data_IF_377833121905
#
_entry.id   IF_377833121905
#
_cell.length_a   1.000
_cell.length_b   1.000
_cell.length_c   1.000
_cell.angle_alpha   90.00
_cell.angle_beta   90.00
_cell.angle_gamma   90.00
#
_symmetry.space_group_name_H-M   'P 1'
#
loop_
_entity.id
_entity.type
_entity.pdbx_description
1 polymer ?
#
# COMPACT_ATOMS: atom_id res chain seq x y z
N UNK A 1 0.30 54.81 -43.00
CA UNK A 1 1.35 54.45 -43.10
C UNK A 1 0.35 53.36 -42.46
N UNK A 2 -0.19 52.54 -43.24
CA UNK A 2 -1.70 51.48 -43.14
C UNK A 2 -0.81 50.24 -43.47
N UNK A 3 -0.44 49.72 -42.11
CA UNK A 3 0.20 48.32 -41.88
C UNK A 3 -1.00 47.21 -42.58
N UNK A 4 -0.55 46.72 -43.38
CA UNK A 4 -1.55 46.04 -44.55
C UNK A 4 -1.35 44.64 -43.42
N UNK A 5 -3.16 44.09 -43.24
CA UNK A 5 -3.39 43.13 -42.96
C UNK A 5 -2.82 41.65 -42.78
N UNK A 6 -2.28 41.62 -44.67
CA UNK A 6 -1.22 40.56 -44.90
C UNK A 6 -0.27 40.25 -43.92
N UNK A 7 0.00 41.75 -43.56
CA UNK A 7 2.01 41.52 -42.38
C UNK A 7 0.98 40.61 -41.22
N UNK A 8 -0.02 41.07 -40.78
CA UNK A 8 -0.36 40.61 -39.41
C UNK A 8 -0.99 39.04 -39.61
N UNK A 9 -1.56 38.24 -40.10
CA UNK A 9 -1.60 37.24 -41.06
C UNK A 9 -0.67 36.19 -41.16
N UNK A 10 0.60 36.97 -41.96
CA UNK A 10 1.38 36.42 -41.99
C UNK A 10 2.71 35.93 -40.89
N UNK A 11 2.69 36.98 -40.04
CA UNK A 11 3.16 36.48 -38.44
C UNK A 11 2.80 35.68 -37.94
N UNK A 12 0.76 36.03 -37.47
CA UNK A 12 0.44 34.57 -36.86
C UNK A 12 0.58 33.18 -36.91
N UNK A 13 0.83 33.37 -38.75
CA UNK A 13 0.70 31.95 -39.92
C UNK A 13 2.32 31.06 -38.94
N UNK A 14 3.23 32.20 -39.22
CA UNK A 14 4.64 31.70 -38.87
C UNK A 14 4.63 31.11 -37.30
N UNK A 15 3.92 32.31 -36.56
CA UNK A 15 4.24 32.20 -34.90
C UNK A 15 3.28 30.61 -34.85
N UNK A 16 2.19 30.19 -35.63
CA UNK A 16 1.17 28.77 -35.72
C UNK A 16 2.21 27.75 -36.09
N UNK A 17 3.38 27.94 -36.95
CA UNK A 17 4.31 27.27 -37.33
C UNK A 17 5.15 26.79 -36.55
N UNK A 18 5.59 27.97 -35.86
CA UNK A 18 7.17 27.63 -34.80
C UNK A 18 6.11 27.21 -33.54
N UNK A 19 4.95 27.46 -33.45
CA UNK A 19 4.29 26.36 -31.74
C UNK A 19 4.01 24.74 -32.76
N UNK A 20 3.75 24.35 -33.62
CA UNK A 20 4.10 23.56 -34.06
C UNK A 20 4.99 22.50 -34.35
N UNK A 21 6.16 23.13 -34.74
CA UNK A 21 7.63 22.53 -35.06
C UNK A 21 8.16 22.36 -33.82
N UNK A 22 7.98 23.31 -32.78
CA UNK A 22 8.46 23.15 -31.26
C UNK A 22 7.49 21.69 -30.75
N UNK A 23 6.54 21.76 -30.65
CA UNK A 23 5.57 20.40 -30.59
C UNK A 23 6.01 19.19 -30.89
N UNK A 24 6.13 18.95 -32.11
CA UNK A 24 6.64 18.27 -32.92
C UNK A 24 7.92 17.50 -32.69
N UNK A 25 9.26 18.24 -32.83
CA UNK A 25 10.48 18.38 -31.97
C UNK A 25 10.75 17.96 -30.21
N UNK A 26 9.79 18.37 -29.28
CA UNK A 26 10.00 17.91 -28.23
C UNK A 26 9.02 16.26 -28.47
N UNK A 27 8.15 15.95 -29.27
CA UNK A 27 7.04 14.59 -29.28
C UNK A 27 8.38 13.90 -30.00
N UNK A 28 9.12 14.61 -31.07
CA UNK A 28 10.34 13.20 -31.38
C UNK A 28 11.51 13.38 -30.30
N UNK A 29 11.60 14.35 -29.30
CA UNK A 29 12.94 13.87 -28.25
C UNK A 29 12.16 12.85 -27.40
N UNK A 30 10.85 12.87 -27.22
CA UNK A 30 10.28 11.96 -26.09
C UNK A 30 9.71 10.56 -26.45
N UNK A 31 9.69 10.40 -28.12
CA UNK A 31 10.58 9.13 -28.65
C UNK A 31 11.60 8.33 -28.29
N UNK A 32 12.38 9.48 -28.67
CA UNK A 32 14.45 9.35 -28.86
C UNK A 32 14.55 8.59 -27.30
N UNK A 33 14.09 8.86 -26.45
CA UNK A 33 14.39 9.06 -24.94
C UNK A 33 13.55 7.50 -24.95
N UNK A 34 12.54 7.32 -25.31
CA UNK A 34 11.49 6.45 -25.36
C UNK A 34 12.47 4.95 -25.73
N UNK A 35 12.93 5.73 -27.13
CA UNK A 35 13.61 4.42 -27.51
C UNK A 35 14.92 4.01 -26.90
N UNK A 36 15.34 4.77 -26.63
CA UNK A 36 17.21 4.44 -25.46
C UNK A 36 16.44 4.30 -24.19
N UNK A 37 15.74 4.13 -23.41
CA UNK A 37 15.05 3.39 -22.71
C UNK A 37 14.91 2.09 -22.99
N UNK A 38 14.13 1.94 -24.19
CA UNK A 38 14.18 0.51 -24.74
C UNK A 38 15.37 -0.02 -24.52
N UNK A 39 16.26 0.70 -25.84
CA UNK A 39 17.42 -0.33 -26.25
C UNK A 39 18.25 -0.78 -24.38
N UNK A 40 18.46 0.58 -23.69
CA UNK A 40 18.98 0.50 -22.13
C UNK A 40 18.10 -1.23 -21.40
N UNK A 41 17.01 -1.07 -21.70
CA UNK A 41 16.29 -2.60 -21.32
C UNK A 41 16.68 -3.91 -21.85
N UNK A 42 16.77 -3.50 -22.96
CA UNK A 42 17.48 -4.73 -23.76
C UNK A 42 18.61 -5.25 -23.33
N UNK A 43 19.47 -3.74 -23.29
CA UNK A 43 21.04 -4.52 -22.77
C UNK A 43 20.85 -4.88 -21.50
N UNK A 44 19.96 -4.14 -20.61
CA UNK A 44 19.98 -4.82 -19.38
C UNK A 44 19.38 -6.12 -18.93
N UNK A 45 18.22 -6.84 -20.19
CA UNK A 45 17.96 -7.92 -19.71
C UNK A 45 19.15 -8.95 -20.65
N UNK A 46 20.19 -8.53 -21.27
CA UNK A 46 21.27 -9.37 -22.34
C UNK A 46 22.37 -9.34 -20.84
N UNK A 47 22.54 -8.51 -20.09
CA UNK A 47 23.78 -8.24 -19.01
C UNK A 47 23.01 -9.20 -18.16
N UNK A 48 21.73 -9.64 -17.61
CA UNK A 48 21.08 -10.60 -16.61
C UNK A 48 21.11 -12.00 -16.95
N UNK A 49 21.89 -12.62 -18.49
CA UNK A 49 22.29 -14.01 -18.74
C UNK A 49 23.54 -13.96 -18.73
N UNK A 50 24.50 -14.90 -17.59
CA UNK A 50 23.88 -16.10 -17.02
C UNK A 50 25.13 -15.59 -15.30
N UNK A 51 23.99 -15.92 -13.61
CA UNK A 51 24.92 -16.21 -12.94
C UNK A 51 24.01 -15.95 -11.85
N UNK A 52 22.44 -15.88 -11.54
CA UNK A 52 21.63 -15.74 -10.37
C UNK A 52 21.41 -14.22 -9.85
N UNK A 53 20.22 -14.31 -8.90
CA UNK A 53 19.52 -13.38 -8.48
C UNK A 53 20.71 -12.09 -7.50
N UNK A 54 20.58 -10.77 -7.93
CA UNK A 54 21.35 -10.22 -6.62
C UNK A 54 21.26 -10.08 -5.82
N UNK A 55 22.61 -10.07 -5.20
CA UNK A 55 22.88 -10.05 -3.54
C UNK A 55 22.00 -9.83 -3.01
N UNK A 56 21.42 -8.43 -2.79
CA UNK A 56 20.37 -7.72 -2.27
C UNK A 56 18.95 -8.91 -2.06
N UNK A 57 18.96 -9.01 -3.22
CA UNK A 57 17.35 -10.25 -3.40
C UNK A 57 17.78 -11.66 -2.46
N UNK A 58 19.02 -12.17 -2.52
CA UNK A 58 19.29 -13.23 -2.52
C UNK A 58 19.54 -13.29 -0.48
N UNK A 59 19.57 -12.47 0.07
CA UNK A 59 19.63 -12.17 1.36
C UNK A 59 18.05 -12.15 1.64
N UNK A 60 17.29 -11.91 0.96
CA UNK A 60 15.84 -12.37 2.03
C UNK A 60 15.57 -13.98 1.51
N UNK A 61 15.81 -14.23 0.83
CA UNK A 61 15.12 -15.71 0.17
C UNK A 61 16.35 -16.33 0.90
N UNK A 62 17.61 -16.57 1.69
CA UNK A 62 18.05 -17.08 2.10
C UNK A 62 17.96 -17.14 3.71
N UNK A 63 16.70 -16.36 4.14
CA UNK A 63 16.40 -16.33 5.51
C UNK A 63 15.69 -16.94 6.00
N UNK A 64 14.72 -17.63 4.98
CA UNK A 64 13.99 -18.52 5.21
C UNK A 64 13.68 -19.98 3.54
N UNK A 65 14.51 -20.96 4.25
CA UNK A 65 14.97 -21.19 3.68
C UNK A 65 13.77 -22.63 3.69
N UNK A 66 12.73 -22.80 4.28
CA UNK A 66 11.88 -23.76 4.68
C UNK A 66 10.54 -22.71 4.57
N UNK A 67 10.26 -23.06 3.05
CA UNK A 67 8.77 -21.90 2.49
C UNK A 67 8.20 -23.09 1.64
N UNK A 68 7.50 -23.89 1.96
CA UNK A 68 6.80 -24.74 0.95
C UNK A 68 5.63 -24.24 0.85
N UNK A 69 5.40 -23.65 1.20
CA UNK A 69 3.84 -22.46 1.44
C UNK A 69 3.57 -21.31 0.93
N UNK A 70 4.48 -20.46 0.13
CA UNK A 70 4.47 -19.31 -0.10
C UNK A 70 3.23 -19.12 -1.13
N UNK A 71 2.63 -17.78 -1.17
CA UNK A 71 1.14 -17.40 -1.86
C UNK A 71 1.99 -15.77 -2.33
N UNK A 72 2.11 -16.18 -3.75
CA UNK A 72 2.64 -15.11 -4.56
C UNK A 72 1.29 -14.40 -5.18
N UNK A 73 1.45 -12.88 -4.00
CA UNK A 73 0.13 -11.94 -4.93
C UNK A 73 0.91 -11.32 -6.34
N UNK A 74 0.30 -11.11 -7.21
CA UNK A 74 0.81 -10.34 -8.28
C UNK A 74 0.48 -8.64 -8.02
N UNK A 75 1.63 -8.36 -8.67
CA UNK A 75 1.47 -6.38 -8.40
C UNK A 75 0.13 -6.20 -8.88
N UNK A 76 -0.17 -5.03 -7.50
CA UNK A 76 -1.52 -4.04 -8.12
C UNK A 76 -2.83 -5.00 -7.55
N UNK A 77 -2.45 -6.17 -6.96
CA UNK A 77 -3.64 -6.82 -6.57
C UNK A 77 -3.43 -6.62 -5.17
N UNK A 78 -2.66 -6.17 -4.17
CA UNK A 78 -2.39 -6.13 -3.08
C UNK A 78 -4.26 -5.77 -2.16
N UNK A 79 -4.96 -4.89 -2.72
CA UNK A 79 -6.30 -4.58 -2.09
C UNK A 79 -7.07 -5.38 -1.99
N UNK A 80 -7.04 -6.90 -3.16
CA UNK A 80 -7.92 -7.65 -3.31
C UNK A 80 -7.29 -9.23 -2.42
N UNK A 81 -5.62 -9.52 -2.91
CA UNK A 81 -5.54 -10.50 -2.57
C UNK A 81 -4.46 -10.57 -1.12
N UNK A 82 -4.45 -9.34 -0.48
CA UNK A 82 -3.59 -9.50 0.74
C UNK A 82 -4.60 -8.96 2.27
N UNK A 83 -5.08 -10.04 3.05
CA UNK A 83 -5.79 -9.84 3.56
C UNK A 83 -5.41 -8.71 4.52
N UNK A 84 -4.70 -8.72 4.85
CA UNK A 84 -3.73 -6.96 5.84
C UNK A 84 -4.60 -5.92 5.01
N UNK A 85 -4.61 -5.38 3.98
CA UNK A 85 -5.02 -4.27 2.69
C UNK A 85 -6.15 -4.54 2.73
N UNK A 86 -7.11 -5.49 3.01
CA UNK A 86 -8.37 -5.56 2.31
C UNK A 86 -9.29 -5.46 3.61
N UNK A 87 -9.21 -5.97 5.11
CA UNK A 87 -9.72 -5.54 5.64
C UNK A 87 -8.63 -5.13 6.96
N UNK A 88 -7.74 -5.99 7.64
CA UNK A 88 -7.40 -5.29 9.07
C UNK A 88 -6.60 -4.06 8.89
N UNK A 89 -5.72 -3.36 8.38
CA UNK A 89 -6.05 -2.16 8.29
C UNK A 89 -7.01 -0.95 8.11
N UNK A 90 -8.14 -1.14 7.00
CA UNK A 90 -9.10 -1.01 7.41
C UNK A 90 -10.02 -0.61 8.82
N UNK A 91 -9.57 -1.71 9.18
CA UNK A 91 -10.30 -1.89 10.57
C UNK A 91 -9.86 -1.39 11.84
N UNK A 92 -8.79 -1.31 11.92
CA UNK A 92 -7.37 -0.21 12.38
C UNK A 92 -7.79 0.95 12.81
N UNK A 93 -7.26 1.71 11.14
CA UNK A 93 -7.46 2.93 10.61
C UNK A 93 -9.14 3.51 11.06
N UNK A 94 -10.36 2.92 11.08
CA UNK A 94 -11.07 3.04 11.58
C UNK A 94 -11.39 3.32 12.88
N UNK A 95 -10.84 2.51 13.83
CA UNK A 95 -10.17 2.53 15.05
C UNK A 95 -9.46 3.51 15.63
N UNK A 96 -8.68 3.57 14.92
CA UNK A 96 -7.39 5.53 15.16
C UNK A 96 -8.14 6.37 14.67
N UNK A 97 -8.92 6.26 13.46
CA UNK A 97 -9.83 8.01 13.38
C UNK A 97 -10.91 7.94 14.71
N UNK A 98 -11.69 6.82 15.04
CA UNK A 98 -12.23 7.15 15.94
C UNK A 98 -11.59 7.69 17.45
N UNK A 99 -10.59 7.57 17.89
CA UNK A 99 -9.79 7.94 19.57
C UNK A 99 -9.28 8.93 18.79
N UNK A 100 -8.32 9.67 17.74
CA UNK A 100 -8.10 10.45 17.31
C UNK A 100 -9.68 11.60 17.58
N UNK A 101 -10.29 11.15 16.83
CA UNK A 101 -11.51 12.52 16.57
C UNK A 101 -11.81 12.62 18.18
N UNK A 102 -12.02 11.91 18.75
CA UNK A 102 -12.51 11.91 20.38
C UNK A 102 -11.66 12.82 21.08
N UNK A 103 -10.22 12.47 20.90
CA UNK A 103 -9.08 13.42 21.27
C UNK A 103 -8.85 14.61 20.73
N UNK A 104 -9.58 14.83 19.90
CA UNK A 104 -9.48 16.04 18.90
C UNK A 104 -10.77 17.13 19.47
N UNK A 105 -11.80 16.25 19.77
CA UNK A 105 -12.95 16.97 20.52
C UNK A 105 -12.49 17.66 21.64
N UNK A 106 -11.49 17.17 22.46
CA UNK A 106 -11.28 17.70 24.11
C UNK A 106 -10.11 18.61 23.90
N UNK A 107 -9.42 18.27 22.72
CA UNK A 107 -8.28 19.36 22.16
C UNK A 107 -8.24 20.64 21.29
N UNK A 108 -9.06 20.86 21.26
CA UNK A 108 -9.53 22.26 20.38
C UNK A 108 -8.93 23.19 20.46
N UNK A 109 -7.44 23.60 19.87
CA UNK A 109 -6.91 24.42 20.13
C UNK A 109 -6.27 24.58 18.80
N UNK A 110 -5.71 25.76 18.39
CA UNK A 110 -4.68 26.47 17.64
C UNK A 110 -3.35 26.79 18.14
N UNK A 111 -2.85 26.81 17.57
CA UNK A 111 -1.08 27.16 17.82
C UNK A 111 -1.03 28.80 17.39
N UNK A 112 0.06 29.03 17.87
CA UNK A 112 0.18 30.41 17.86
C UNK A 112 0.24 31.56 16.03
N UNK A 113 0.29 30.07 15.48
CA UNK A 113 0.56 30.02 13.72
C UNK A 113 -1.04 29.77 13.35
N UNK A 114 -2.33 30.34 14.13
CA UNK A 114 -3.61 29.89 13.73
C UNK A 114 -3.86 28.05 12.90
N UNK A 115 -3.01 27.48 12.78
CA UNK A 115 -3.01 26.04 12.45
C UNK A 115 -3.57 24.86 13.90
N UNK A 116 -4.23 23.88 13.24
CA UNK A 116 -4.85 23.07 14.16
C UNK A 116 -3.38 22.16 15.22
N UNK A 117 -3.81 22.22 16.36
CA UNK A 117 -3.19 21.20 17.42
C UNK A 117 -2.87 20.05 17.00
N UNK A 118 -1.64 19.70 16.57
CA UNK A 118 -1.29 18.16 16.21
C UNK A 118 -1.26 17.69 17.79
N UNK A 119 -1.60 16.16 17.62
CA UNK A 119 -1.39 14.99 18.87
C UNK A 119 -0.22 15.39 18.90
N UNK A 120 0.58 14.77 20.41
CA UNK A 120 1.95 14.86 20.54
C UNK A 120 2.70 13.25 20.15
N UNK A 121 3.93 13.24 20.10
CA UNK A 121 4.13 11.87 19.48
C UNK A 121 3.58 10.33 20.17
N UNK A 122 3.49 10.89 21.69
CA UNK A 122 2.99 9.95 22.57
C UNK A 122 1.97 9.63 22.41
N UNK A 123 0.83 10.49 22.44
CA UNK A 123 -0.68 10.09 22.26
C UNK A 123 -1.15 9.77 21.14
N UNK A 124 -0.04 10.18 19.55
CA UNK A 124 -0.14 9.36 18.63
C UNK A 124 -0.02 7.91 18.54
N UNK A 125 1.27 7.17 19.24
CA UNK A 125 1.72 6.05 19.58
C UNK A 125 0.48 5.32 20.19
N UNK A 126 -0.03 6.10 21.11
CA UNK A 126 -0.66 5.76 22.09
C UNK A 126 -2.54 5.20 21.18
N UNK A 127 -2.70 6.48 20.25
CA UNK A 127 -3.88 5.69 19.56
C UNK A 127 -3.15 4.77 18.43
N UNK A 128 -2.18 4.51 17.79
CA UNK A 128 -1.74 3.38 17.06
C UNK A 128 -2.22 1.86 17.79
N UNK A 129 -1.65 2.10 19.10
CA UNK A 129 -1.59 0.64 20.13
C UNK A 129 -2.73 0.26 20.40
N UNK A 130 -3.80 1.25 20.45
CA UNK A 130 -5.27 1.08 21.31
C UNK A 130 -5.88 0.67 19.61
N UNK A 131 -5.66 1.43 19.01
CA UNK A 131 -6.33 0.70 17.39
C UNK A 131 -5.80 -0.50 17.15
N UNK A 132 -4.96 -1.02 17.32
CA UNK A 132 -4.20 -2.57 17.04
C UNK A 132 -5.06 -3.78 18.35
N UNK A 133 -5.43 -3.30 19.62
CA UNK A 133 -6.10 -3.86 20.57
C UNK A 133 -7.26 -3.83 20.05
N UNK A 134 -7.77 -3.30 19.40
CA UNK A 134 -9.42 -3.85 19.03
C UNK A 134 -9.55 -4.54 17.95
N UNK A 135 -8.12 -4.74 17.18
CA UNK A 135 -8.57 -5.96 16.09
C UNK A 135 -8.73 -7.26 16.61
N UNK A 136 -10.02 -7.58 16.23
CA UNK A 136 -10.39 -8.96 16.95
C UNK A 136 -9.54 -10.21 15.86
N UNK A 137 -9.30 -11.36 16.82
CA UNK A 137 -9.16 -12.14 15.23
C UNK A 137 -9.90 -12.96 14.70
N UNK A 138 -10.80 -12.64 14.98
CA UNK A 138 -11.83 -12.99 14.21
C UNK A 138 -11.97 -12.10 12.93
N UNK A 139 -11.59 -10.45 12.86
CA UNK A 139 -11.06 -9.99 12.11
C UNK A 139 -10.32 -10.31 11.04
N UNK A 140 -9.03 -10.98 12.07
CA UNK A 140 -8.01 -11.23 10.73
C UNK A 140 -8.64 -12.69 10.55
N UNK A 141 -8.84 -13.42 11.05
CA UNK A 141 -9.44 -14.87 10.40
C UNK A 141 -10.34 -14.48 8.82
N UNK A 142 -11.65 -13.55 9.45
CA UNK A 142 -12.49 -13.36 8.22
C UNK A 142 -11.80 -12.40 6.62
N UNK A 143 -10.62 -11.95 7.31
CA UNK A 143 -9.15 -10.97 6.27
C UNK A 143 -9.27 -12.39 4.89
N UNK A 144 -8.65 -13.50 5.63
CA UNK A 144 -8.42 -14.49 4.85
C UNK A 144 -9.14 -15.15 3.95
N UNK A 145 -10.47 -15.08 4.40
CA UNK A 145 -11.58 -15.65 3.47
C UNK A 145 -12.32 -14.01 2.50
N UNK A 146 -12.06 -13.05 3.00
CA UNK A 146 -12.43 -12.36 1.80
C UNK A 146 -11.02 -12.37 0.91
N UNK A 147 -9.93 -12.41 1.46
CA UNK A 147 -9.29 -12.11 0.25
C UNK A 147 -8.38 -13.39 -0.78
N UNK A 148 -9.98 -13.93 -0.68
CA UNK A 148 -9.93 -15.26 -1.21
C UNK A 148 -8.69 -16.14 -1.02
N UNK A 149 -7.66 -16.29 0.06
CA UNK A 149 -6.61 -17.09 0.51
C UNK A 149 -7.06 -17.92 0.76
N UNK A 150 -8.53 -18.05 1.93
CA UNK A 150 -8.56 -18.94 2.42
C UNK A 150 -10.19 -19.54 1.63
N UNK A 151 -10.19 -20.95 0.86
CA UNK A 151 -11.97 -21.34 0.91
C UNK A 151 -12.79 -21.66 2.29
N UNK A 152 -13.99 -21.29 1.84
CA UNK A 152 -14.95 -21.26 2.90
C UNK A 152 -15.00 -22.65 3.58
N UNK A 153 -14.27 -23.87 3.35
CA UNK A 153 -14.70 -25.08 3.05
C UNK A 153 -13.58 -25.45 4.06
N UNK A 154 -12.07 -24.53 3.78
CA UNK A 154 -10.82 -25.39 4.58
C UNK A 154 -11.19 -24.62 6.34
N UNK A 155 -11.71 -25.01 6.43
CA UNK A 155 -11.91 -25.38 8.13
C UNK A 155 -10.61 -25.72 8.70
N UNK A 156 -10.53 -24.26 9.69
CA UNK A 156 -9.24 -25.28 10.60
C UNK A 156 -9.13 -26.08 11.18
N UNK A 157 -8.68 -26.71 11.68
CA UNK A 157 -8.20 -28.09 12.92
C UNK A 157 -9.35 -27.22 13.98
N UNK A 158 -10.62 -27.95 14.45
CA UNK A 158 -11.19 -27.37 15.24
C UNK A 158 -10.39 -27.46 16.32
N UNK A 159 -10.34 -26.21 17.00
CA UNK A 159 -9.21 -26.19 18.47
C UNK A 159 -10.85 -26.52 19.16
N UNK A 160 -11.29 -28.19 19.21
CA UNK A 160 -12.24 -28.23 20.43
C UNK A 160 -11.36 -29.75 21.18
N UNK A 161 -10.51 -29.40 21.66
CA UNK A 161 -9.86 -30.29 22.93
C UNK A 161 -9.27 -28.95 23.44
N UNK A 162 -10.28 -28.43 24.56
CA UNK A 162 -9.91 -27.94 25.91
C UNK A 162 -10.39 -29.00 26.69
N UNK A 163 -9.78 -30.10 27.53
CA UNK A 163 -10.84 -30.17 28.53
C UNK A 163 -11.05 -29.91 29.52
N UNK A 164 -11.85 -29.00 30.15
CA UNK A 164 -12.55 -28.86 31.49
C UNK A 164 -12.21 -29.63 32.05
N UNK A 165 -11.07 -29.41 33.05
CA UNK A 165 -11.04 -30.64 34.19
C UNK A 165 -12.03 -30.73 35.17
N UNK A 166 -12.43 -31.90 35.45
CA UNK A 166 -12.82 -32.95 36.27
C UNK A 166 -12.32 -32.44 37.87
N UNK A 167 -12.84 -31.50 38.12
CA UNK A 167 -12.92 -30.98 40.27
C UNK A 167 -13.78 -32.05 40.68
N UNK A 168 -13.03 -33.14 40.86
CA UNK A 168 -13.91 -33.91 42.11
C UNK A 168 -13.43 -33.31 43.42
N UNK A 169 -15.28 -32.69 44.20
CA UNK A 169 -14.89 -32.63 45.48
C UNK A 169 -15.71 -33.45 46.00
N UNK A 170 -14.61 -34.32 46.44
CA UNK A 170 -15.15 -35.58 47.84
C UNK A 170 -14.63 -34.54 48.81
N UNK A 171 -15.87 -34.51 49.84
CA UNK A 171 -15.74 -34.15 51.14
C UNK A 171 -17.07 -35.18 51.72
N UNK A 172 -16.44 -36.08 52.44
CA UNK A 172 -16.47 -37.25 53.54
C UNK A 172 -17.87 -36.81 54.56
N UNK A 173 -18.22 -37.60 55.10
CA UNK A 173 -19.23 -37.80 56.28
C UNK A 173 -19.10 -36.71 57.39
N UNK A 174 -20.40 -36.70 57.88
CA UNK A 174 -20.81 -37.33 59.52
C UNK A 174 -22.40 -36.62 59.61
#
# INVERSE_FOLDING_TARGET
MEVSDDKFIKLFEETAERKRAFKEAESKRVYDLEAKKLELCEKELEIERPAGPPAMKRKRQERFPDMDKKIIIPGGMTGKWQPLDVRVNKCSEDYFKTSYRSWRKNNIGFTKSENLRKSGKKDFVQFISESWDKVSEDTVRKSFYVSEVLRREESLPNQSNFSVGEVVEELDSD
#
